data_IF_290645612438
#
_entry.id   IF_290645612438
#
_cell.length_a   1.000
_cell.length_b   1.000
_cell.length_c   1.000
_cell.angle_alpha   90.00
_cell.angle_beta   90.00
_cell.angle_gamma   90.00
#
_symmetry.space_group_name_H-M   'P 1'
#
loop_
_entity.id
_entity.type
_entity.pdbx_description
1 polymer ?
#
# COMPACT_ATOMS: atom_id res chain seq x y z
N UNK A 1 -31.83 20.67 -21.87
CA UNK A 1 -31.98 19.31 -21.52
C UNK A 1 -30.61 19.12 -21.55
N UNK A 2 -29.97 19.14 -20.17
CA UNK A 2 -28.20 18.55 -20.03
C UNK A 2 -28.56 17.47 -19.39
N UNK A 3 -27.65 16.09 -19.73
CA UNK A 3 -27.66 14.86 -19.61
C UNK A 3 -26.95 14.31 -18.74
N UNK A 4 -27.92 14.15 -17.06
CA UNK A 4 -27.20 13.53 -15.80
C UNK A 4 -26.57 12.48 -16.21
N UNK A 5 -24.71 12.79 -16.05
CA UNK A 5 -24.08 11.67 -16.28
C UNK A 5 -23.69 10.77 -14.40
N UNK A 6 -24.57 10.09 -14.64
CA UNK A 6 -25.18 9.30 -12.99
C UNK A 6 -23.54 8.69 -12.83
N UNK A 7 -22.80 9.31 -11.78
CA UNK A 7 -21.47 8.96 -11.31
C UNK A 7 -21.71 7.29 -10.85
N UNK A 8 -21.52 6.42 -11.37
CA UNK A 8 -21.04 5.10 -10.72
C UNK A 8 -20.86 4.90 -9.07
N UNK A 9 -21.31 4.70 -8.49
CA UNK A 9 -20.58 4.12 -6.96
C UNK A 9 -20.42 3.10 -7.33
N UNK A 10 -19.17 2.23 -7.65
CA UNK A 10 -18.15 1.49 -7.60
C UNK A 10 -16.75 1.62 -6.83
N UNK A 11 -17.21 1.21 -6.10
CA UNK A 11 -16.02 0.81 -4.74
C UNK A 11 -16.63 0.92 -3.15
N UNK A 12 -17.52 0.02 -3.16
CA UNK A 12 -17.71 -0.45 -1.54
C UNK A 12 -16.44 -1.18 -0.65
N UNK A 13 -16.13 -0.26 -0.13
CA UNK A 13 -15.06 -0.40 0.36
C UNK A 13 -15.27 -2.05 1.34
N UNK A 14 -14.19 -2.82 1.06
CA UNK A 14 -14.16 -4.24 1.73
C UNK A 14 -14.76 -4.24 3.13
N UNK A 15 -15.50 -5.42 3.59
CA UNK A 15 -15.60 -4.97 5.21
C UNK A 15 -14.70 -5.52 6.41
N UNK A 16 -14.81 -4.33 7.48
CA UNK A 16 -14.37 -4.31 8.08
C UNK A 16 -13.52 -6.42 9.04
N UNK A 17 -14.15 -6.67 8.76
CA UNK A 17 -13.71 -8.95 8.51
C UNK A 17 -13.26 -9.01 7.44
N UNK A 18 -12.13 -8.90 6.94
CA UNK A 18 -12.20 -9.91 5.70
C UNK A 18 -12.34 -11.42 6.25
N UNK A 19 -13.05 -12.25 5.48
CA UNK A 19 -12.56 -13.68 5.22
C UNK A 19 -10.94 -14.28 5.24
N UNK A 20 -10.94 -15.07 5.94
CA UNK A 20 -9.58 -15.44 6.28
C UNK A 20 -9.11 -16.36 5.17
N UNK A 21 -10.42 -16.98 4.41
CA UNK A 21 -10.16 -17.33 2.71
C UNK A 21 -10.35 -16.67 1.36
N UNK A 22 -8.69 -16.79 1.17
CA UNK A 22 -9.25 -15.36 0.29
C UNK A 22 -8.09 -15.80 -1.03
N UNK A 23 -9.37 -16.35 -2.42
CA UNK A 23 -8.54 -16.21 -3.66
C UNK A 23 -8.14 -14.92 -4.06
N UNK A 24 -6.52 -14.81 -4.61
CA UNK A 24 -6.17 -13.57 -5.11
C UNK A 24 -6.29 -14.03 -7.05
N UNK A 25 -7.20 -13.82 -7.69
CA UNK A 25 -7.24 -13.99 -8.96
C UNK A 25 -6.70 -12.60 -9.83
N UNK A 26 -5.65 -13.29 -10.98
CA UNK A 26 -4.94 -12.63 -11.80
C UNK A 26 -5.69 -12.93 -13.28
N UNK A 27 -5.12 -12.01 -14.15
CA UNK A 27 -5.53 -12.23 -15.69
C UNK A 27 -6.78 -11.80 -15.92
N UNK A 28 -7.74 -11.03 -14.96
CA UNK A 28 -8.79 -11.06 -15.37
C UNK A 28 -8.99 -10.55 -16.66
N UNK A 29 -9.96 -10.44 -17.72
CA UNK A 29 -10.14 -9.41 -18.73
C UNK A 29 -10.45 -8.27 -18.12
N UNK A 30 -9.76 -7.65 -18.58
CA UNK A 30 -9.93 -5.86 -18.49
C UNK A 30 -11.16 -5.05 -19.00
N UNK A 31 -12.26 -5.82 -19.66
CA UNK A 31 -13.78 -5.68 -19.75
C UNK A 31 -14.28 -6.28 -18.57
N UNK A 32 -13.98 -7.03 -18.10
CA UNK A 32 -14.44 -7.88 -17.36
C UNK A 32 -15.60 -7.19 -16.17
N UNK A 33 -16.80 -7.71 -15.86
CA UNK A 33 -17.08 -6.97 -14.89
C UNK A 33 -18.11 -7.39 -13.54
N UNK A 34 -18.00 -7.50 -12.81
CA UNK A 34 -18.50 -7.79 -11.53
C UNK A 34 -19.48 -9.04 -12.04
N UNK A 35 -20.48 -8.93 -12.27
CA UNK A 35 -21.49 -9.65 -12.32
C UNK A 35 -21.12 -10.86 -13.29
N UNK A 36 -20.24 -10.79 -14.15
CA UNK A 36 -19.60 -11.96 -14.88
C UNK A 36 -18.79 -12.31 -14.51
N UNK A 37 -17.64 -11.92 -13.96
CA UNK A 37 -17.10 -12.98 -12.70
C UNK A 37 -17.94 -13.50 -11.69
N UNK A 38 -18.77 -13.23 -11.23
CA UNK A 38 -19.77 -13.56 -9.78
C UNK A 38 -20.59 -15.06 -10.45
N UNK A 39 -21.27 -14.94 -11.92
CA UNK A 39 -21.15 -15.98 -12.78
C UNK A 39 -20.81 -16.98 -12.81
N UNK A 40 -19.59 -17.07 -13.09
CA UNK A 40 -18.33 -17.72 -13.59
C UNK A 40 -17.67 -18.61 -12.45
N UNK A 41 -17.50 -18.10 -11.12
CA UNK A 41 -16.93 -18.22 -9.94
C UNK A 41 -18.30 -19.13 -9.72
N UNK A 42 -19.28 -18.76 -9.54
CA UNK A 42 -20.28 -19.74 -8.50
C UNK A 42 -21.19 -20.66 -9.74
N UNK A 43 -20.86 -20.78 -11.24
CA UNK A 43 -21.51 -22.08 -11.71
C UNK A 43 -20.84 -23.67 -11.38
N UNK A 44 -22.21 -24.18 -10.99
CA UNK A 44 -22.22 -25.49 -10.73
C UNK A 44 -21.71 -26.67 -10.86
N UNK A 45 -21.33 -27.39 -10.56
CA UNK A 45 -20.82 -28.53 -11.37
C UNK A 45 -21.48 -29.42 -11.97
N UNK A 46 -21.30 -29.38 -13.43
CA UNK A 46 -22.15 -30.12 -14.24
C UNK A 46 -22.80 -31.70 -13.59
N UNK A 47 -23.63 -32.02 -13.47
CA UNK A 47 -24.06 -33.43 -13.28
C UNK A 47 -24.10 -34.28 -13.67
N UNK A 48 -22.48 -34.50 -14.29
CA UNK A 48 -22.24 -35.61 -15.18
C UNK A 48 -21.35 -36.34 -14.81
N UNK A 49 -20.34 -35.55 -13.65
CA UNK A 49 -18.67 -35.47 -14.08
C UNK A 49 -18.61 -35.96 -12.29
N UNK A 50 -18.90 -36.65 -11.38
CA UNK A 50 -18.72 -37.72 -10.27
C UNK A 50 -19.94 -38.33 -9.99
N UNK A 51 -19.21 -39.65 -9.25
CA UNK A 51 -20.27 -40.95 -8.34
C UNK A 51 -20.42 -39.94 -7.42
N UNK A 52 -21.21 -40.27 -6.58
CA UNK A 52 -21.96 -40.00 -5.50
C UNK A 52 -21.76 -39.58 -3.78
N UNK A 53 -20.08 -39.29 -4.05
CA UNK A 53 -19.38 -38.93 -2.60
C UNK A 53 -18.54 -37.50 -2.64
N UNK A 54 -18.26 -37.01 -3.71
CA UNK A 54 -17.87 -35.74 -4.12
C UNK A 54 -18.85 -34.55 -4.08
N UNK A 55 -20.40 -34.78 -3.88
CA UNK A 55 -21.15 -33.78 -3.80
C UNK A 55 -20.89 -32.41 -2.91
N UNK A 56 -20.36 -32.31 -1.94
CA UNK A 56 -19.69 -32.01 -0.86
C UNK A 56 -18.60 -30.86 -1.03
N UNK A 57 -17.85 -31.38 -1.71
CA UNK A 57 -16.87 -30.40 -2.71
C UNK A 57 -17.00 -29.58 -3.37
N UNK A 58 -18.23 -29.30 -3.74
CA UNK A 58 -18.48 -28.30 -4.74
C UNK A 58 -17.58 -26.87 -4.23
N UNK A 59 -17.23 -26.41 -5.44
CA UNK A 59 -16.41 -25.08 -5.27
C UNK A 59 -17.29 -23.80 -5.06
N UNK A 60 -18.55 -24.06 -4.95
CA UNK A 60 -19.59 -23.24 -4.45
C UNK A 60 -19.28 -22.88 -3.38
N UNK A 61 -19.35 -21.32 -2.71
CA UNK A 61 -19.17 -20.78 -1.52
C UNK A 61 -18.72 -19.51 -1.44
N UNK A 62 -18.41 -18.87 -2.36
CA UNK A 62 -18.26 -17.31 -2.94
C UNK A 62 -18.90 -16.03 -2.19
N UNK A 63 -18.66 -15.72 -1.35
CA UNK A 63 -18.70 -14.52 0.17
C UNK A 63 -18.96 -13.52 -0.91
N UNK A 64 -17.86 -12.94 -1.59
CA UNK A 64 -17.58 -11.38 -2.08
C UNK A 64 -16.84 -12.06 -3.23
N UNK A 65 -16.95 -10.82 -4.19
CA UNK A 65 -15.55 -11.10 -5.03
C UNK A 65 -15.51 -8.99 -5.27
N UNK A 66 -14.30 -9.06 -4.93
CA UNK A 66 -13.97 -7.60 -4.99
C UNK A 66 -12.97 -7.72 -6.53
N UNK A 67 -13.37 -6.98 -7.48
CA UNK A 67 -12.66 -6.64 -8.96
C UNK A 67 -12.05 -5.18 -8.74
N UNK A 68 -10.45 -5.52 -9.36
CA UNK A 68 -9.33 -4.64 -9.52
C UNK A 68 -9.39 -4.48 -10.78
N UNK A 69 -10.18 -3.67 -11.72
CA UNK A 69 -9.79 -3.71 -13.16
C UNK A 69 -8.74 -2.96 -13.67
N UNK A 70 -8.29 -1.65 -13.08
CA UNK A 70 -6.82 -1.64 -13.12
C UNK A 70 -5.67 -2.36 -13.00
N UNK A 71 -5.63 -3.15 -12.48
CA UNK A 71 -4.81 -3.85 -12.46
C UNK A 71 -4.92 -5.46 -12.95
N UNK A 72 -6.26 -5.96 -14.02
CA UNK A 72 -6.74 -7.15 -14.29
C UNK A 72 -6.83 -8.35 -13.23
N UNK A 73 -7.38 -7.95 -12.11
CA UNK A 73 -7.01 -9.05 -10.89
C UNK A 73 -8.27 -8.59 -10.20
N UNK A 74 -8.92 -9.80 -9.06
CA UNK A 74 -9.98 -10.00 -7.98
C UNK A 74 -9.17 -10.59 -7.08
N UNK A 75 -9.69 -9.81 -5.63
CA UNK A 75 -9.93 -10.97 -4.46
C UNK A 75 -11.58 -11.82 -4.03
N UNK A 76 -11.44 -12.78 -4.21
CA UNK A 76 -12.70 -13.74 -4.04
C UNK A 76 -12.51 -14.21 -2.18
N UNK A 77 -13.53 -14.16 -1.77
CA UNK A 77 -13.95 -14.59 -0.38
C UNK A 77 -14.45 -15.78 -0.25
N UNK A 78 -14.48 -17.08 0.52
CA UNK A 78 -14.50 -18.17 0.35
C UNK A 78 -15.10 -18.20 1.90
N UNK A 79 -16.28 -19.44 2.13
CA UNK A 79 -17.09 -19.82 3.27
C UNK A 79 -15.86 -20.50 4.31
N UNK A 80 -15.04 -21.12 3.42
CA UNK A 80 -14.13 -22.09 4.38
C UNK A 80 -12.67 -22.35 3.31
N UNK A 81 -12.17 -22.90 3.96
CA UNK A 81 -10.04 -23.11 3.18
C UNK A 81 -10.76 -24.30 2.25
N UNK A 82 -11.66 -25.48 2.31
CA UNK A 82 -11.79 -26.53 1.48
C UNK A 82 -12.51 -25.83 0.55
N UNK A 83 -13.48 -24.89 0.37
CA UNK A 83 -14.08 -24.29 -0.47
C UNK A 83 -12.90 -23.45 -1.46
N UNK A 84 -12.25 -22.53 -1.03
CA UNK A 84 -10.68 -22.23 -1.84
C UNK A 84 -10.18 -22.93 -2.71
N UNK A 85 -9.39 -23.80 -1.63
CA UNK A 85 -8.64 -24.87 -2.66
C UNK A 85 -9.65 -25.88 -4.07
N UNK A 86 -10.90 -26.14 -3.56
CA UNK A 86 -11.31 -26.28 -4.70
C UNK A 86 -11.74 -25.68 -5.83
N UNK A 87 -12.57 -24.15 -5.40
CA UNK A 87 -12.23 -23.07 -6.52
C UNK A 87 -10.73 -22.58 -7.04
N UNK A 88 -9.52 -22.95 -6.29
CA UNK A 88 -8.28 -22.82 -6.93
C UNK A 88 -8.18 -24.03 -8.08
N UNK A 89 -8.58 -24.74 -7.50
CA UNK A 89 -8.34 -26.34 -8.09
C UNK A 89 -8.58 -26.08 -9.74
N UNK A 90 -10.22 -26.11 -9.67
CA UNK A 90 -11.26 -25.84 -10.67
C UNK A 90 -10.71 -24.68 -11.46
N UNK A 91 -10.56 -23.72 -11.53
CA UNK A 91 -10.35 -22.33 -12.11
C UNK A 91 -9.15 -21.71 -12.13
N UNK A 92 -8.26 -22.14 -11.48
CA UNK A 92 -6.65 -22.02 -12.20
C UNK A 92 -6.64 -22.23 -13.84
N UNK A 93 -6.25 -21.23 -14.41
CA UNK A 93 -5.90 -21.65 -16.01
C UNK A 93 -7.23 -21.69 -17.26
N UNK A 94 -8.07 -21.99 -16.27
CA UNK A 94 -9.38 -21.36 -16.92
C UNK A 94 -9.81 -19.69 -17.85
N UNK A 95 -10.40 -19.83 -18.67
CA UNK A 95 -10.16 -18.57 -18.98
C UNK A 95 -11.75 -18.10 -18.86
N UNK A 96 -12.14 -17.08 -18.14
CA UNK A 96 -13.83 -16.33 -18.30
C UNK A 96 -15.04 -16.61 -19.31
N UNK A 97 -14.44 -16.77 -20.48
CA UNK A 97 -14.97 -16.58 -21.31
C UNK A 97 -14.21 -17.89 -22.14
N UNK A 98 -14.69 -18.96 -22.75
CA UNK A 98 -14.35 -19.97 -23.42
C UNK A 98 -14.37 -20.08 -24.87
N UNK A 99 -15.16 -19.24 -25.16
CA UNK A 99 -15.02 -19.22 -26.46
C UNK A 99 -14.55 -17.53 -26.68
N UNK A 100 -13.72 -17.33 -26.63
CA UNK A 100 -12.88 -15.98 -27.11
C UNK A 100 -11.63 -16.14 -26.60
N UNK A 101 -10.96 -17.01 -27.82
CA UNK A 101 -10.18 -17.12 -27.66
C UNK A 101 -8.61 -16.63 -27.23
N UNK A 102 -8.77 -14.95 -27.62
CA UNK A 102 -8.49 -13.65 -26.75
C UNK A 102 -8.30 -13.64 -25.58
N UNK A 103 -9.54 -14.21 -24.41
CA UNK A 103 -9.55 -14.31 -23.59
C UNK A 103 -8.30 -14.52 -22.41
N UNK A 104 -7.84 -14.29 -21.20
CA UNK A 104 -7.03 -14.72 -20.80
C UNK A 104 -7.32 -15.61 -19.83
N UNK A 105 -6.16 -16.62 -19.60
CA UNK A 105 -6.69 -17.67 -18.67
C UNK A 105 -6.22 -17.35 -17.45
N UNK A 106 -6.75 -17.39 -16.44
CA UNK A 106 -7.03 -16.56 -14.73
C UNK A 106 -5.94 -17.29 -14.35
N UNK A 107 -5.16 -16.70 -13.42
CA UNK A 107 -4.56 -17.15 -12.25
C UNK A 107 -4.96 -17.15 -11.07
N UNK A 108 -5.44 -18.24 -10.40
CA UNK A 108 -5.66 -18.49 -9.70
C UNK A 108 -4.76 -18.50 -8.22
N UNK A 109 -4.62 -18.42 -7.13
CA UNK A 109 -3.72 -18.88 -6.07
C UNK A 109 -4.22 -18.52 -4.49
N UNK A 110 -3.90 -19.26 -3.52
CA UNK A 110 -3.81 -18.76 -2.13
C UNK A 110 -3.60 -17.24 -1.73
N UNK A 111 -4.14 -16.43 -1.38
CA UNK A 111 -3.64 -15.01 -0.85
C UNK A 111 -3.42 -15.13 0.52
N UNK A 112 -1.97 -15.44 0.91
CA UNK A 112 -2.04 -15.46 2.16
C UNK A 112 -1.97 -14.05 3.21
N UNK A 113 -1.60 -14.56 4.54
CA UNK A 113 -1.85 -13.61 5.41
C UNK A 113 -0.64 -12.60 5.31
N UNK A 114 0.16 -13.31 4.92
CA UNK A 114 1.59 -12.26 4.31
C UNK A 114 1.68 -11.53 3.37
N UNK A 115 1.19 -11.98 2.50
CA UNK A 115 1.23 -11.25 1.50
C UNK A 115 0.04 -9.98 1.57
N UNK A 116 -0.53 -9.66 2.60
CA UNK A 116 -1.57 -8.43 2.99
C UNK A 116 -0.20 -7.66 3.54
N UNK A 117 0.84 -8.12 4.57
CA UNK A 117 1.66 -7.13 5.07
C UNK A 117 2.78 -6.75 4.21
N UNK A 118 2.84 -7.63 3.27
CA UNK A 118 3.40 -6.92 1.79
C UNK A 118 3.08 -6.26 0.88
N UNK A 119 1.39 -6.41 0.49
CA UNK A 119 1.23 -5.60 -0.20
C UNK A 119 0.23 -4.35 0.12
N UNK A 120 0.50 -3.32 -1.06
CA UNK A 120 0.38 -1.89 -0.56
C UNK A 120 1.56 -1.34 -0.67
N UNK A 121 1.50 -0.70 0.76
CA UNK A 121 2.18 -0.14 1.43
C UNK A 121 3.26 -0.51 2.67
N UNK A 122 2.89 -2.26 2.48
CA UNK A 122 3.47 -2.93 3.72
C UNK A 122 5.19 -3.33 3.32
N UNK A 123 4.82 -3.64 2.51
CA UNK A 123 6.22 -3.54 1.60
C UNK A 123 7.68 -2.78 2.07
N UNK A 124 7.09 -1.51 2.50
CA UNK A 124 7.44 0.29 2.97
C UNK A 124 7.84 -0.26 4.30
N UNK A 125 7.21 -0.84 5.07
CA UNK A 125 7.16 -1.01 6.63
C UNK A 125 8.08 -1.67 7.14
N UNK A 126 9.47 -2.35 6.38
CA UNK A 126 10.18 -3.64 6.60
C UNK A 126 11.14 -2.33 6.85
N UNK A 127 11.89 -2.40 8.23
CA UNK A 127 13.57 -1.98 8.30
C UNK A 127 14.08 -2.04 7.55
N UNK A 128 14.54 -3.09 6.41
CA UNK A 128 15.29 -3.10 4.95
C UNK A 128 15.09 -2.59 4.42
N UNK A 129 13.81 -1.32 3.91
CA UNK A 129 14.21 -0.48 3.21
C UNK A 129 14.76 0.83 3.74
N UNK A 130 15.06 1.10 4.89
CA UNK A 130 15.35 2.64 5.54
C UNK A 130 16.81 1.97 5.61
N UNK A 131 17.07 1.06 5.84
CA UNK A 131 18.78 -0.32 6.23
C UNK A 131 19.28 0.21 4.33
N UNK A 132 18.35 -0.56 3.56
CA UNK A 132 19.10 -0.66 2.21
C UNK A 132 19.47 0.79 1.47
N UNK A 133 18.49 2.10 2.50
CA UNK A 133 19.06 3.22 1.71
C UNK A 133 19.63 4.17 2.41
N UNK A 134 20.39 3.58 3.55
CA UNK A 134 21.46 4.27 4.27
C UNK A 134 22.79 3.50 3.66
N UNK A 135 22.46 2.17 4.06
CA UNK A 135 23.64 1.63 2.68
C UNK A 135 24.18 2.13 1.40
N UNK A 136 22.81 2.59 1.08
CA UNK A 136 22.93 3.73 -0.63
C UNK A 136 23.39 4.78 -0.10
N UNK A 137 23.27 5.63 0.24
CA UNK A 137 23.95 6.66 0.63
C UNK A 137 25.16 6.99 0.79
N UNK A 138 25.85 5.78 2.07
CA UNK A 138 27.22 5.83 2.21
C UNK A 138 27.99 5.28 1.26
N UNK A 139 27.59 4.59 -0.36
CA UNK A 139 28.41 4.31 -0.95
C UNK A 139 28.26 5.59 -2.18
N UNK A 140 27.67 6.30 -2.35
CA UNK A 140 27.19 7.73 -2.95
C UNK A 140 28.45 8.51 -2.20
N UNK A 141 28.47 8.35 -0.71
CA UNK A 141 29.13 9.24 -0.08
C UNK A 141 30.42 8.81 -0.42
N UNK A 142 31.13 7.75 -0.43
CA UNK A 142 32.10 7.48 -0.62
C UNK A 142 32.77 6.92 -1.77
N UNK A 143 31.63 7.17 -2.65
CA UNK A 143 32.36 7.35 -4.37
C UNK A 143 32.42 8.89 -4.61
N UNK A 144 31.35 9.66 -4.04
CA UNK A 144 31.61 11.37 -4.06
C UNK A 144 33.46 11.57 -3.64
N UNK A 145 33.63 10.91 -2.48
CA UNK A 145 34.84 11.34 -1.84
C UNK A 145 35.89 11.03 -3.17
N UNK A 146 35.78 9.75 -3.19
CA UNK A 146 36.62 9.10 -4.66
C UNK A 146 36.93 9.92 -5.35
N UNK A 147 35.40 10.42 -5.86
CA UNK A 147 35.82 11.15 -7.18
C UNK A 147 36.61 12.37 -6.89
N UNK A 148 36.29 13.26 -5.95
CA UNK A 148 36.86 14.51 -5.39
C UNK A 148 38.02 14.75 -4.63
N UNK A 149 38.96 13.18 -4.81
CA UNK A 149 40.44 13.01 -4.94
C UNK A 149 41.11 13.44 -3.63
N UNK A 150 40.74 13.02 -2.71
CA UNK A 150 40.99 13.37 -1.36
C UNK A 150 41.94 12.09 -1.26
N UNK A 151 43.66 12.60 -1.05
CA UNK A 151 44.60 11.59 -1.29
C UNK A 151 44.94 11.78 0.43
N UNK A 152 44.45 12.20 1.51
CA UNK A 152 44.79 12.86 2.67
C UNK A 152 43.94 11.75 3.51
N UNK A 153 44.02 10.41 3.93
CA UNK A 153 44.19 9.67 4.84
C UNK A 153 44.55 7.97 4.36
N UNK A 154 45.43 7.55 4.04
CA UNK A 154 46.19 6.43 4.16
C UNK A 154 45.92 6.23 6.21
N UNK A 155 44.45 5.17 6.03
CA UNK A 155 44.15 4.79 7.57
C UNK A 155 43.60 3.37 7.00
N UNK A 156 44.66 2.12 7.62
CA UNK A 156 44.62 0.77 7.69
C UNK A 156 43.14 0.06 7.14
N UNK A 157 43.38 -0.98 6.10
CA UNK A 157 42.53 -1.64 6.27
C UNK A 157 42.10 -2.42 6.89
N UNK A 158 40.99 -2.01 7.59
CA UNK A 158 40.57 -3.37 8.42
C UNK A 158 39.46 -3.78 7.33
N UNK A 159 39.09 -4.60 6.96
CA UNK A 159 38.15 -5.48 6.20
C UNK A 159 37.66 -5.95 7.37
N UNK A 160 36.60 -5.08 8.56
CA UNK A 160 35.78 -5.67 9.06
C UNK A 160 34.66 -6.25 8.30
N UNK A 161 34.37 -7.07 7.73
CA UNK A 161 33.24 -8.55 7.66
C UNK A 161 32.27 -8.16 8.33
N UNK A 162 32.17 -7.15 9.43
CA UNK A 162 31.07 -6.90 10.09
C UNK A 162 29.45 -7.06 9.70
N UNK A 163 29.23 -8.55 9.61
CA UNK A 163 27.76 -9.11 9.74
C UNK A 163 27.26 -7.83 11.05
N UNK A 164 27.50 -7.16 10.84
CA UNK A 164 26.62 -5.79 11.86
C UNK A 164 24.81 -6.07 11.72
N UNK A 165 24.55 -6.72 12.73
CA UNK A 165 23.24 -7.14 12.96
C UNK A 165 22.71 -6.09 13.26
N UNK A 166 21.79 -5.76 11.96
CA UNK A 166 21.53 -4.62 12.25
C UNK A 166 19.92 -5.05 12.54
N UNK A 167 19.36 -6.18 13.34
CA UNK A 167 18.44 -6.60 14.30
C UNK A 167 18.53 -5.49 15.39
N UNK A 168 19.39 -5.37 16.01
CA UNK A 168 19.53 -4.08 16.73
C UNK A 168 19.36 -2.56 16.18
N UNK A 169 18.14 -2.02 15.95
CA UNK A 169 18.30 -0.80 15.60
C UNK A 169 18.70 0.27 16.76
N UNK A 170 19.48 0.30 17.18
CA UNK A 170 20.44 1.68 18.37
C UNK A 170 18.71 2.83 18.14
N UNK A 171 18.15 3.26 18.53
CA UNK A 171 17.20 4.53 18.02
C UNK A 171 18.09 5.82 17.30
N UNK A 172 19.86 5.76 17.41
CA UNK A 172 20.39 6.75 17.54
C UNK A 172 20.54 6.96 16.04
N UNK A 173 20.86 5.67 15.10
CA UNK A 173 21.20 6.02 13.79
C UNK A 173 20.38 5.72 13.00
N UNK A 174 18.91 5.79 13.12
CA UNK A 174 17.53 6.65 12.45
C UNK A 174 17.50 7.73 12.93
N UNK A 175 17.53 8.12 13.96
CA UNK A 175 17.57 9.79 14.00
C UNK A 175 18.34 10.41 13.44
N UNK A 176 20.09 10.00 13.36
CA UNK A 176 20.73 10.25 12.21
C UNK A 176 20.41 10.72 10.93
N UNK A 177 20.31 9.84 10.17
CA UNK A 177 19.82 9.32 8.87
C UNK A 177 18.24 10.14 8.63
N UNK A 178 17.60 9.94 9.41
CA UNK A 178 15.74 10.13 9.11
C UNK A 178 15.20 10.92 10.37
N UNK A 179 16.14 12.45 10.55
CA UNK A 179 15.47 13.12 11.32
C UNK A 179 14.24 14.04 10.53
N UNK A 180 13.91 14.11 9.80
CA UNK A 180 12.25 14.23 9.58
C UNK A 180 12.00 12.85 8.60
N UNK A 181 10.25 12.20 8.86
CA UNK A 181 9.95 11.25 7.80
C UNK A 181 8.44 11.81 7.72
N UNK A 182 8.24 11.33 5.96
CA UNK A 182 7.13 11.70 5.93
C UNK A 182 6.39 10.67 5.24
N UNK A 183 4.97 10.88 5.84
CA UNK A 183 3.75 9.83 5.48
C UNK A 183 3.11 10.54 4.49
N UNK A 184 1.94 9.62 3.44
CA UNK A 184 0.74 10.20 3.08
C UNK A 184 -0.13 9.41 3.51
N UNK A 185 -1.09 10.50 4.78
CA UNK A 185 -2.24 9.90 4.79
C UNK A 185 -3.78 10.03 4.06
N UNK A 186 -4.44 8.76 3.66
CA UNK A 186 -5.62 8.99 2.85
C UNK A 186 -7.12 9.01 3.47
N UNK A 187 -7.65 10.08 3.88
CA UNK A 187 -9.14 10.17 4.59
C UNK A 187 -10.00 9.88 3.40
N UNK A 188 -11.27 9.16 3.84
CA UNK A 188 -12.71 8.80 3.22
C UNK A 188 -13.16 10.29 3.01
N UNK A 189 -12.75 11.51 4.05
CA UNK A 189 -14.40 12.27 3.74
C UNK A 189 -13.34 13.54 4.18
N UNK A 190 -13.84 14.45 3.54
CA UNK A 190 -13.51 15.60 4.27
C UNK A 190 -13.39 16.41 5.39
N UNK A 191 -14.71 16.15 5.94
CA UNK A 191 -15.50 16.76 6.73
C UNK A 191 -14.21 15.39 8.01
N UNK A 192 -13.53 14.55 8.07
CA UNK A 192 -12.63 14.16 8.85
C UNK A 192 -11.47 14.61 9.38
N UNK A 193 -10.82 15.50 7.75
CA UNK A 193 -9.98 16.26 8.23
C UNK A 193 -10.15 17.63 8.64
N UNK A 194 -11.14 18.14 8.42
CA UNK A 194 -11.64 19.70 8.78
C UNK A 194 -11.54 19.54 10.09
N UNK A 195 -12.24 18.42 10.88
CA UNK A 195 -12.41 17.93 12.55
C UNK A 195 -10.80 18.03 12.80
N UNK A 196 -10.12 17.47 12.03
CA UNK A 196 -8.85 17.07 12.84
C UNK A 196 -8.01 18.37 12.76
N UNK A 197 -8.16 19.69 11.90
CA UNK A 197 -7.74 20.95 12.10
C UNK A 197 -8.18 22.07 13.41
N UNK A 198 -9.18 21.73 13.80
CA UNK A 198 -10.15 22.42 14.33
C UNK A 198 -9.34 21.47 15.80
N UNK A 199 -9.41 20.57 16.11
CA UNK A 199 -9.18 19.41 16.81
C UNK A 199 -7.50 19.27 17.21
N UNK A 200 -6.89 19.81 16.21
CA UNK A 200 -5.54 19.01 16.70
C UNK A 200 -4.72 17.67 16.61
N UNK A 201 -6.01 16.51 16.41
CA UNK A 201 -6.25 15.36 16.23
C UNK A 201 -6.14 14.66 15.09
N UNK A 202 -5.53 13.58 15.18
CA UNK A 202 -5.55 12.74 13.96
C UNK A 202 -5.58 10.54 14.34
N UNK A 203 -6.81 10.18 14.14
CA UNK A 203 -6.70 9.17 14.38
C UNK A 203 -6.40 8.65 12.50
N UNK A 204 -6.21 6.98 12.63
CA UNK A 204 -5.66 6.23 11.73
C UNK A 204 -5.90 5.21 11.92
N UNK A 205 -5.68 4.56 10.83
CA UNK A 205 -6.19 2.69 11.05
C UNK A 205 -5.23 1.88 11.80
N UNK A 206 -5.75 0.84 12.24
CA UNK A 206 -4.54 -0.06 13.29
C UNK A 206 -3.33 -0.40 12.59
N UNK A 207 -3.29 -0.41 11.19
CA UNK A 207 -1.98 -0.82 10.45
C UNK A 207 -0.93 0.09 10.26
N UNK A 208 -1.47 1.16 10.50
CA UNK A 208 -0.28 2.90 10.62
C UNK A 208 0.02 3.12 11.83
N UNK A 209 -0.84 2.94 12.88
CA UNK A 209 -0.40 3.25 14.36
C UNK A 209 0.99 2.72 14.58
N UNK A 210 1.67 1.52 14.30
CA UNK A 210 2.46 1.39 14.70
C UNK A 210 4.36 1.66 14.05
N UNK A 211 3.96 1.69 12.65
CA UNK A 211 4.63 2.49 12.08
C UNK A 211 4.96 4.27 12.28
N UNK A 212 3.90 4.68 12.02
CA UNK A 212 3.71 6.06 12.65
C UNK A 212 4.53 6.42 13.87
N UNK A 213 4.12 5.63 15.05
CA UNK A 213 4.64 5.41 16.51
C UNK A 213 6.48 5.10 16.59
N UNK A 214 7.06 4.21 15.84
CA UNK A 214 8.05 4.03 15.50
C UNK A 214 8.92 4.86 15.00
N UNK A 215 8.17 5.87 13.80
CA UNK A 215 8.71 7.17 13.25
C UNK A 215 8.97 8.10 14.17
N UNK A 216 8.06 8.38 15.10
CA UNK A 216 7.90 9.64 16.09
C UNK A 216 8.90 8.87 16.72
N UNK A 217 9.25 7.67 17.51
CA UNK A 217 10.86 7.14 18.32
C UNK A 217 11.83 7.70 17.85
N UNK A 218 12.03 7.76 16.63
CA UNK A 218 13.08 7.41 16.05
C UNK A 218 13.65 8.21 14.67
N UNK A 219 12.76 9.64 14.74
CA UNK A 219 13.04 10.77 14.02
C UNK A 219 12.63 11.83 14.69
N UNK A 220 13.06 13.27 14.94
CA UNK A 220 12.88 14.53 15.73
C UNK A 220 11.41 14.87 15.03
N UNK A 221 11.33 14.67 13.99
CA UNK A 221 9.90 15.15 13.21
C UNK A 221 9.31 14.11 12.34
N UNK A 222 7.96 14.42 12.15
CA UNK A 222 6.51 12.85 11.93
C UNK A 222 6.37 14.09 10.79
N UNK A 223 6.10 14.34 9.71
CA UNK A 223 5.44 14.92 8.75
C UNK A 223 4.10 13.91 8.33
N UNK A 224 2.36 14.49 8.52
CA UNK A 224 1.97 13.51 7.79
C UNK A 224 1.12 14.80 6.66
N UNK A 225 1.08 13.99 5.59
CA UNK A 225 0.72 15.10 4.50
C UNK A 225 -0.89 14.38 4.09
N UNK A 226 -1.62 14.70 4.05
CA UNK A 226 -3.37 14.56 4.02
C UNK A 226 -3.87 14.49 2.72
N UNK A 227 -4.47 13.85 2.26
CA UNK A 227 -5.39 14.32 1.15
C UNK A 227 -6.98 13.30 1.25
N UNK A 228 -7.97 13.81 0.73
CA UNK A 228 -9.28 13.02 0.46
C UNK A 228 -8.87 12.09 -0.50
N UNK A 229 -9.74 10.85 -0.52
CA UNK A 229 -9.76 10.17 -1.89
C UNK A 229 -10.36 10.64 -2.80
N UNK A 230 -9.97 10.37 -4.10
CA UNK A 230 -10.79 11.31 -5.38
C UNK A 230 -11.04 12.73 -5.33
N UNK A 231 -10.09 13.36 -4.82
CA UNK A 231 -10.26 15.37 -4.27
C UNK A 231 -9.40 16.07 -6.15
N UNK A 232 -8.22 15.34 -5.99
CA UNK A 232 -7.49 15.78 -7.07
C UNK A 232 -6.51 16.68 -6.48
N UNK A 233 -6.22 16.56 -4.66
CA UNK A 233 -5.61 17.85 -4.66
C UNK A 233 -5.01 17.14 -2.95
N UNK A 234 -3.75 17.65 -2.72
CA UNK A 234 -3.38 17.37 -0.88
C UNK A 234 -4.28 18.66 -0.62
N UNK A 235 -5.17 17.72 0.56
CA UNK A 235 -5.52 18.65 1.59
C UNK A 235 -4.32 19.98 2.46
N UNK A 236 -3.45 18.98 3.24
CA UNK A 236 -2.57 20.28 3.74
C UNK A 236 -2.12 19.15 4.25
N UNK A 237 -1.25 19.80 5.40
CA UNK A 237 0.50 19.08 5.93
C UNK A 237 0.49 19.66 7.50
N UNK A 238 0.57 18.29 8.10
CA UNK A 238 0.20 18.49 9.95
C UNK A 238 2.16 17.65 10.08
N UNK A 239 2.34 17.98 11.59
CA UNK A 239 3.43 17.14 12.25
C UNK A 239 2.89 16.56 13.52
N UNK A 240 3.41 15.68 13.92
CA UNK A 240 2.68 15.10 14.85
C UNK A 240 3.10 15.59 16.03
N UNK A 241 2.88 16.31 17.03
CA UNK A 241 3.21 17.01 17.92
C UNK A 241 3.21 16.40 19.46
N UNK A 242 2.90 15.45 19.74
CA UNK A 242 2.79 14.51 20.79
C UNK A 242 2.34 13.33 20.87
N UNK A 243 2.94 12.27 21.37
CA UNK A 243 2.62 10.88 20.94
C UNK A 243 1.87 10.48 22.77
N UNK A 244 0.39 10.34 22.47
CA UNK A 244 -0.63 9.79 23.23
C UNK A 244 -0.37 8.53 23.40
N UNK A 245 -0.75 7.65 24.82
CA UNK A 245 -1.20 6.43 24.59
C UNK A 245 -2.08 5.58 23.77
N UNK A 246 -1.78 5.36 22.92
CA UNK A 246 -2.29 4.77 21.36
C UNK A 246 -2.92 5.88 20.39
N UNK A 247 -4.25 5.99 19.84
CA UNK A 247 -4.80 6.50 18.90
C UNK A 247 -5.99 7.35 19.50
N UNK A 248 -6.17 8.70 19.73
CA UNK A 248 -5.10 9.53 18.51
C UNK A 248 -4.21 9.95 18.32
N UNK A 249 -3.69 10.66 17.82
CA UNK A 249 -2.01 11.17 17.72
C UNK A 249 -2.29 12.85 17.35
N UNK A 250 -1.75 13.15 18.38
CA UNK A 250 -1.75 15.22 18.62
C UNK A 250 -1.17 15.51 17.22
N UNK A 251 -1.53 15.95 16.46
CA UNK A 251 -1.07 16.90 15.65
C UNK A 251 -1.18 18.17 15.07
N UNK A 252 0.18 18.81 14.95
CA UNK A 252 0.13 20.06 14.38
C UNK A 252 0.27 20.58 13.05
N UNK A 253 -0.97 21.10 12.76
CA UNK A 253 -0.91 21.58 11.07
C UNK A 253 -0.20 22.56 11.34
N UNK A 254 0.66 22.51 9.70
CA UNK A 254 1.66 23.44 9.22
C UNK A 254 1.30 23.95 7.97
N UNK A 255 0.12 23.47 7.02
CA UNK A 255 -0.19 23.71 6.13
C UNK A 255 -2.14 23.48 5.81
N UNK A 256 -2.22 24.45 5.48
CA UNK A 256 -3.86 23.90 5.14
C UNK A 256 -4.84 24.28 3.74
N UNK A 257 -3.98 25.19 2.98
CA UNK A 257 -3.67 25.33 1.80
C UNK A 257 -3.78 24.13 1.53
N UNK A 258 -4.97 24.38 0.27
CA UNK A 258 -4.83 23.43 -0.89
C UNK A 258 -4.00 22.89 -2.04
N UNK A 259 -2.86 21.63 -2.02
CA UNK A 259 -2.32 21.23 -3.25
C UNK A 259 -2.61 20.87 -4.23
N UNK A 260 -2.79 21.20 -5.13
CA UNK A 260 -3.49 20.32 -6.76
C UNK A 260 -2.51 19.47 -7.42
N UNK A 261 -3.13 18.13 -7.36
CA UNK A 261 -1.99 17.57 -8.55
C UNK A 261 -1.40 17.66 -9.41
N UNK A 262 -2.06 18.68 -9.95
CA UNK A 262 -1.06 19.40 -11.04
C UNK A 262 0.47 19.81 -10.98
N UNK A 263 0.53 20.62 -9.51
CA UNK A 263 2.39 20.91 -9.14
C UNK A 263 2.88 19.80 -8.72
N UNK A 264 2.63 18.43 -8.44
CA UNK A 264 3.38 17.82 -8.01
C UNK A 264 3.78 16.38 -8.84
N UNK A 265 3.13 16.93 -9.99
CA UNK A 265 3.53 16.10 -11.66
C UNK A 265 4.77 15.03 -11.47
N UNK A 266 6.01 16.08 -11.21
CA UNK A 266 7.00 15.55 -11.07
C UNK A 266 7.64 15.27 -10.44
N UNK A 267 7.13 14.82 -8.94
CA UNK A 267 7.50 14.39 -8.10
C UNK A 267 7.30 12.45 -7.86
N UNK A 268 8.11 12.14 -7.44
CA UNK A 268 8.16 10.74 -7.62
C UNK A 268 8.82 10.28 -7.13
N UNK A 269 8.01 8.92 -5.97
CA UNK A 269 8.96 8.63 -4.89
C UNK A 269 9.49 7.11 -5.18
N UNK A 270 10.85 7.07 -5.21
CA UNK A 270 11.17 5.45 -5.33
C UNK A 270 11.03 4.49 -3.75
N UNK A 271 10.81 4.66 -3.33
CA UNK A 271 10.07 3.92 -2.13
C UNK A 271 8.69 3.03 -2.51
N UNK A 272 8.53 3.66 -3.56
CA UNK A 272 6.64 3.43 -3.94
C UNK A 272 6.80 3.24 -5.54
N UNK A 273 8.02 2.49 -5.81
CA UNK A 273 8.39 2.19 -6.95
C UNK A 273 8.17 2.80 -8.33
N UNK A 274 8.98 4.24 -7.64
CA UNK A 274 8.99 5.96 -8.54
C UNK A 274 8.07 5.95 -9.11
N UNK A 275 6.35 5.88 -8.54
CA UNK A 275 4.77 6.36 -8.72
C UNK A 275 5.47 8.05 -8.39
N UNK A 276 4.50 8.57 -8.91
CA UNK A 276 3.87 9.90 -9.22
C UNK A 276 3.39 9.88 -7.21
N UNK A 277 3.87 10.94 -6.74
CA UNK A 277 3.58 11.27 -5.21
C UNK A 277 2.02 11.03 -4.59
N UNK A 278 0.96 11.56 -6.04
CA UNK A 278 -0.38 11.26 -5.59
C UNK A 278 -0.71 10.23 -6.11
N UNK A 279 -0.16 9.09 -6.26
CA UNK A 279 -0.25 7.78 -6.69
C UNK A 279 0.38 6.86 -5.35
N UNK A 280 -0.37 7.05 -3.83
CA UNK A 280 0.01 7.09 -2.93
C UNK A 280 -1.40 6.14 -2.24
N UNK A 281 -0.94 5.00 -1.17
CA UNK A 281 -1.67 4.45 -0.81
C UNK A 281 -1.81 5.00 1.05
N UNK A 282 -2.89 4.87 1.81
CA UNK A 282 -3.01 5.58 3.09
C UNK A 282 -1.51 4.30 4.00
N UNK A 283 -0.52 5.52 4.57
CA UNK A 283 0.35 5.18 5.12
C UNK A 283 1.53 5.18 4.26
N UNK A 284 1.30 5.79 3.34
CA UNK A 284 3.08 5.31 2.25
C UNK A 284 3.70 6.15 2.61
N UNK A 285 4.84 5.79 2.93
CA UNK A 285 6.38 6.53 3.03
C UNK A 285 7.05 7.09 2.02
N UNK A 286 7.30 8.61 2.38
CA UNK A 286 8.54 9.12 1.18
C UNK A 286 9.59 8.98 1.42
N UNK A 287 10.37 9.04 0.75
CA UNK A 287 11.67 9.22 0.71
C UNK A 287 12.46 10.78 1.27
N UNK A 288 13.28 10.88 1.90
CA UNK A 288 13.04 12.24 2.99
C UNK A 288 13.70 13.41 1.79
N UNK A 289 14.01 13.48 0.69
CA UNK A 289 14.33 14.38 -0.28
C UNK A 289 12.99 14.71 -1.12
N UNK A 290 12.17 13.39 -1.42
CA UNK A 290 10.87 13.58 -2.17
C UNK A 290 9.86 14.10 -1.38
N UNK A 291 9.98 13.73 0.04
CA UNK A 291 9.10 14.29 1.56
C UNK A 291 9.12 15.69 1.54
N UNK A 292 10.40 16.08 1.81
CA UNK A 292 10.74 17.44 1.55
C UNK A 292 10.20 18.44 0.39
N UNK A 293 10.81 17.89 -0.50
CA UNK A 293 10.17 18.85 -2.01
C UNK A 293 8.82 19.05 -2.24
N UNK A 294 7.64 17.72 -2.06
CA UNK A 294 6.48 17.97 -1.31
C UNK A 294 6.10 18.56 -1.08
N UNK A 295 6.80 19.18 0.26
CA UNK A 295 6.09 20.40 1.27
C UNK A 295 6.17 21.52 0.75
N UNK A 296 7.57 21.68 0.08
CA UNK A 296 8.05 22.96 -0.45
C UNK A 296 6.97 23.47 -1.93
N UNK A 297 6.44 22.82 -2.21
CA UNK A 297 4.98 23.06 -3.00
C UNK A 297 4.42 23.90 -2.74
N UNK A 298 4.49 23.52 -1.35
CA UNK A 298 2.73 24.74 -0.66
C UNK A 298 3.81 26.10 -0.97
N UNK A 299 4.89 26.43 -0.86
CA UNK A 299 5.20 28.09 -1.08
C UNK A 299 5.08 28.16 -1.89
#
# INVERSE_FOLDING_TARGET
PATDRSRRQQNANPPAQRSEWVMWVGNVPSDATHDELWRFLNQEPSPGSTSSAAAEDAWAGVLSIFLISRSNCAFVNFQSEAKLLAAIQHFNGQPVRPNDPRCPRLVCRVRGRDDDLKAGVGGQRSAGLHVRWIRGQKRKARAQALALGDQSRSASSHSGSGSGSYASTSSSIFTQYFPKRYFILKSLTQKDLDISVEKGLWATQRHNEATLDQAYRTSKEVYLIFGVNKSGEFYGCARIAERLPGNPFKVQWVRTERLPFYRTRHLRNPWNHDREVKVSRDGTELEPSVGQALLDEWD
#
